data_IF_458207874788
#
_entry.id   IF_458207874788
#
_cell.length_a   1.000
_cell.length_b   1.000
_cell.length_c   1.000
_cell.angle_alpha   90.00
_cell.angle_beta   90.00
_cell.angle_gamma   90.00
#
_symmetry.space_group_name_H-M   'P 1'
#
loop_
_entity.id
_entity.type
_entity.pdbx_description
1 polymer ?
#
# COMPACT_ATOMS: atom_id res chain seq x y z
N UNK A 1 42.28 5.97 -44.71
CA UNK A 1 41.16 4.80 -43.63
C UNK A 1 40.12 6.25 -43.91
N UNK A 2 38.71 5.53 -44.14
CA UNK A 2 37.37 6.31 -43.87
C UNK A 2 37.12 6.05 -42.60
N UNK A 3 36.58 6.73 -41.58
CA UNK A 3 35.81 5.79 -40.01
C UNK A 3 34.27 6.49 -40.54
N UNK A 4 33.43 5.91 -40.53
CA UNK A 4 32.00 6.23 -40.71
C UNK A 4 31.46 6.36 -39.14
N UNK A 5 31.16 7.53 -38.57
CA UNK A 5 30.24 7.63 -37.29
C UNK A 5 29.27 6.94 -38.03
N UNK A 6 28.63 5.59 -37.27
CA UNK A 6 27.70 5.72 -36.98
C UNK A 6 26.73 6.53 -35.48
N UNK A 7 26.11 7.80 -35.83
CA UNK A 7 25.45 8.25 -34.66
C UNK A 7 24.24 7.47 -34.51
N UNK A 8 24.07 7.16 -33.26
CA UNK A 8 23.26 6.21 -32.80
C UNK A 8 21.83 7.03 -31.81
N UNK A 9 20.81 7.27 -33.04
CA UNK A 9 20.00 8.19 -32.00
C UNK A 9 19.50 7.47 -30.56
N UNK A 10 19.76 7.52 -29.48
CA UNK A 10 18.72 6.82 -28.17
C UNK A 10 17.56 7.58 -28.05
N UNK A 11 16.96 6.96 -28.43
CA UNK A 11 15.27 6.97 -28.07
C UNK A 11 14.95 7.24 -27.01
N UNK A 12 14.45 8.43 -25.84
CA UNK A 12 14.07 8.43 -24.96
C UNK A 12 12.93 7.26 -24.48
N UNK A 13 13.43 6.12 -23.67
CA UNK A 13 12.42 5.31 -22.88
C UNK A 13 11.56 6.63 -21.60
N UNK A 14 10.35 6.80 -22.53
CA UNK A 14 9.64 7.07 -21.41
C UNK A 14 9.00 5.67 -20.48
N UNK A 15 9.78 5.84 -19.18
CA UNK A 15 9.22 4.93 -18.57
C UNK A 15 7.81 5.13 -17.84
N UNK A 16 6.26 4.64 -18.16
CA UNK A 16 4.96 5.23 -17.60
C UNK A 16 5.11 4.86 -15.98
N UNK A 17 4.64 5.53 -15.22
CA UNK A 17 4.41 5.08 -14.34
C UNK A 17 3.24 3.79 -13.74
N UNK A 18 3.44 2.66 -13.46
CA UNK A 18 2.21 1.82 -13.61
C UNK A 18 1.00 2.53 -12.24
N UNK A 19 -0.15 2.13 -12.64
CA UNK A 19 -1.15 2.23 -11.27
C UNK A 19 -1.40 0.93 -10.89
N UNK A 20 -1.60 0.83 -9.62
CA UNK A 20 -2.11 -0.61 -9.20
C UNK A 20 -3.35 -0.09 -8.52
N UNK A 21 -4.49 -1.52 -8.43
CA UNK A 21 -5.45 -0.89 -7.98
C UNK A 21 -5.90 -1.97 -6.88
N UNK A 22 -6.33 -1.77 -5.49
CA UNK A 22 -6.62 -1.86 -4.51
C UNK A 22 -8.33 -1.84 -3.82
N UNK A 23 -8.89 -2.98 -4.32
CA UNK A 23 -10.36 -2.57 -3.66
C UNK A 23 -10.49 -2.69 -2.39
N UNK A 24 -11.37 -1.63 -1.45
CA UNK A 24 -10.98 -1.36 -0.27
C UNK A 24 -12.58 -1.36 0.42
N UNK A 25 -13.01 -2.77 1.19
CA UNK A 25 -14.34 -3.23 1.38
C UNK A 25 -15.16 -3.77 0.77
N UNK A 26 -14.99 -3.85 -0.81
CA UNK A 26 -16.07 -4.87 -1.81
C UNK A 26 -16.53 -5.80 -1.16
N UNK A 27 -15.87 -6.89 -0.17
CA UNK A 27 -16.46 -7.66 -0.11
C UNK A 27 -16.29 -8.10 1.91
N UNK A 28 -16.92 -6.91 2.00
CA UNK A 28 -16.23 -6.51 3.96
C UNK A 28 -15.32 -6.30 4.39
N UNK A 29 -14.42 -7.19 5.52
CA UNK A 29 -13.25 -6.78 5.83
C UNK A 29 -11.81 -6.53 5.35
N UNK A 30 -11.79 -6.02 4.30
CA UNK A 30 -11.00 -6.96 2.96
C UNK A 30 -10.37 -5.66 2.19
N UNK A 31 -9.05 -6.10 1.92
CA UNK A 31 -8.37 -5.14 0.89
C UNK A 31 -8.04 -6.30 -0.35
N UNK A 32 -8.28 -5.95 -1.67
CA UNK A 32 -8.05 -6.83 -2.96
C UNK A 32 -7.52 -6.22 -4.12
N UNK A 33 -6.59 -6.66 -4.70
CA UNK A 33 -5.60 -7.87 -3.89
C UNK A 33 -4.82 -7.08 -2.30
N UNK A 34 -4.61 -8.10 -1.62
CA UNK A 34 -3.81 -8.11 -0.60
C UNK A 34 -2.55 -8.15 -0.43
N UNK A 35 -1.79 -8.19 -1.80
CA UNK A 35 -0.50 -8.38 -2.11
C UNK A 35 -0.19 -7.95 -3.16
N UNK A 36 0.90 -6.96 -3.64
CA UNK A 36 1.26 -5.45 -4.42
C UNK A 36 2.76 -5.82 -4.82
N UNK A 37 2.80 -5.98 -6.24
CA UNK A 37 4.32 -5.61 -6.14
C UNK A 37 4.50 -4.49 -7.32
N UNK A 38 5.27 -3.51 -6.81
CA UNK A 38 5.23 -2.08 -7.55
C UNK A 38 6.41 -1.39 -7.25
N UNK A 39 7.01 -0.73 -8.50
CA UNK A 39 8.17 -0.28 -8.71
C UNK A 39 8.05 0.92 -7.76
N UNK A 40 9.59 1.64 -7.56
CA UNK A 40 9.61 3.19 -7.57
C UNK A 40 9.18 4.18 -8.55
N UNK A 41 7.66 5.02 -8.23
CA UNK A 41 7.21 5.87 -8.90
C UNK A 41 5.80 5.84 -9.18
N UNK A 42 5.60 3.98 -9.28
CA UNK A 42 4.21 3.76 -9.67
C UNK A 42 3.40 4.27 -8.50
N UNK A 43 1.88 4.28 -8.94
CA UNK A 43 0.70 4.72 -8.13
C UNK A 43 0.27 3.25 -7.59
N UNK A 44 -0.36 3.62 -5.97
CA UNK A 44 -1.50 2.71 -5.82
C UNK A 44 -2.93 3.60 -5.19
N UNK A 45 -3.70 2.93 -5.85
CA UNK A 45 -4.91 3.86 -5.84
C UNK A 45 -6.08 2.72 -5.23
N UNK A 46 -6.35 2.88 -4.15
CA UNK A 46 -7.08 2.41 -3.24
C UNK A 46 -8.66 2.72 -3.42
N UNK A 47 -9.41 1.74 -4.00
CA UNK A 47 -10.83 2.56 -4.02
C UNK A 47 -11.83 1.62 -3.44
N UNK A 48 -12.07 2.80 -2.46
CA UNK A 48 -13.05 2.75 -1.58
C UNK A 48 -14.92 1.99 -1.68
N UNK A 49 -15.03 0.68 -2.21
CA UNK A 49 -16.30 0.59 -2.39
C UNK A 49 -17.17 0.22 -1.29
N UNK A 50 -16.34 0.01 -0.27
CA UNK A 50 -17.22 0.29 1.59
C UNK A 50 -16.76 1.30 2.20
N UNK A 51 -17.82 1.81 3.55
CA UNK A 51 -17.38 2.84 4.12
C UNK A 51 -16.99 1.94 5.46
N UNK A 52 -16.31 3.31 6.30
CA UNK A 52 -15.80 2.58 7.58
C UNK A 52 -14.38 1.94 7.63
N UNK A 53 -13.76 1.93 6.28
CA UNK A 53 -12.15 1.43 6.21
C UNK A 53 -11.27 3.24 6.11
N UNK A 54 -10.06 2.27 6.06
CA UNK A 54 -8.99 2.82 6.01
C UNK A 54 -7.74 2.44 5.93
N UNK A 55 -6.59 2.86 5.44
CA UNK A 55 -5.56 2.22 4.84
C UNK A 55 -4.36 3.29 5.23
N UNK A 56 -3.94 2.10 6.28
CA UNK A 56 -2.65 2.84 7.33
C UNK A 56 -1.85 2.07 7.02
N UNK A 57 -0.63 2.65 7.10
CA UNK A 57 0.97 1.75 7.46
C UNK A 57 1.38 0.69 8.39
N UNK A 58 1.34 -0.33 8.46
CA UNK A 58 1.12 -0.75 9.89
C UNK A 58 3.19 -1.03 9.93
N UNK A 59 3.16 -1.93 11.34
CA UNK A 59 4.62 -2.22 11.55
C UNK A 59 4.67 -3.89 11.77
N UNK A 60 5.91 -4.38 10.86
CA UNK A 60 5.82 -5.74 10.19
C UNK A 60 6.14 -6.35 12.13
N UNK A 61 6.51 -5.85 12.95
CA UNK A 61 6.97 -6.74 14.36
C UNK A 61 5.97 -6.46 15.42
N UNK A 62 4.68 -5.75 14.87
CA UNK A 62 3.47 -5.54 15.67
C UNK A 62 2.15 -4.96 14.99
N UNK A 63 1.79 -6.13 14.10
CA UNK A 63 0.48 -6.30 13.53
C UNK A 63 -0.82 -5.80 13.95
N UNK A 64 -1.26 -5.04 13.31
CA UNK A 64 -2.31 -3.78 13.26
C UNK A 64 -1.88 -2.54 14.11
N UNK A 65 -0.48 -2.47 14.58
CA UNK A 65 0.09 -1.07 15.00
C UNK A 65 0.54 -0.54 13.74
N UNK A 66 0.40 0.99 13.91
CA UNK A 66 0.64 1.94 12.79
C UNK A 66 2.97 2.08 12.91
N UNK A 67 3.01 2.27 11.72
CA UNK A 67 4.50 2.42 11.58
C UNK A 67 4.86 3.32 12.20
N UNK A 68 6.30 3.85 13.04
CA UNK A 68 6.57 4.94 13.91
C UNK A 68 7.04 5.78 13.59
N UNK A 69 7.16 6.16 12.21
CA UNK A 69 7.97 6.87 11.61
C UNK A 69 7.87 6.84 9.80
N UNK A 70 7.03 8.73 9.41
CA UNK A 70 6.57 8.48 8.35
C UNK A 70 5.26 7.65 7.38
N UNK A 71 4.55 6.89 8.95
CA UNK A 71 3.88 5.95 8.24
C UNK A 71 2.48 6.90 6.88
N UNK A 72 2.01 6.45 6.16
CA UNK A 72 1.08 6.46 5.53
C UNK A 72 -0.11 6.27 6.47
N UNK A 73 -1.21 7.28 5.79
CA UNK A 73 -2.71 7.08 6.30
C UNK A 73 -4.01 7.76 5.96
N UNK A 74 -4.95 7.17 5.26
CA UNK A 74 -5.67 7.95 4.44
C UNK A 74 -6.65 8.14 4.99
N UNK A 75 -6.75 7.85 6.56
CA UNK A 75 -8.03 8.89 7.27
C UNK A 75 -8.74 7.79 6.96
N UNK A 76 -10.41 7.75 7.57
CA UNK A 76 -11.51 7.49 7.02
C UNK A 76 -12.04 7.72 5.71
N UNK A 77 -11.96 6.28 5.15
CA UNK A 77 -12.51 6.99 3.15
C UNK A 77 -13.66 6.61 3.26
N UNK A 78 -14.42 7.79 2.57
CA UNK A 78 -15.69 7.95 1.82
C UNK A 78 -15.65 6.68 0.85
N UNK A 79 -17.14 6.24 1.00
CA UNK A 79 -17.22 5.26 0.01
C UNK A 79 -17.70 5.77 -1.27
N UNK A 80 -17.18 5.33 -2.41
CA UNK A 80 -16.88 5.69 -3.90
C UNK A 80 -15.69 6.81 -3.99
N UNK A 81 -14.76 7.11 -3.21
CA UNK A 81 -13.67 7.83 -3.56
C UNK A 81 -12.30 7.06 -3.72
N UNK A 82 -11.51 7.50 -3.89
CA UNK A 82 -10.21 6.46 -4.47
C UNK A 82 -9.11 7.36 -3.82
N UNK A 83 -8.41 6.66 -2.53
CA UNK A 83 -7.20 7.41 -2.28
C UNK A 83 -6.10 6.62 -3.02
N UNK A 84 -5.20 7.59 -3.29
CA UNK A 84 -4.00 7.41 -4.24
C UNK A 84 -2.80 7.56 -3.47
N UNK A 85 -1.24 6.84 -3.76
CA UNK A 85 -0.47 7.02 -3.13
C UNK A 85 1.20 6.46 -4.09
N UNK A 86 1.87 7.09 -4.10
CA UNK A 86 2.99 6.96 -4.54
C UNK A 86 3.84 6.87 -4.17
N UNK A 87 4.67 5.30 -4.63
CA UNK A 87 5.37 4.21 -4.45
C UNK A 87 6.73 4.76 -4.53
N UNK A 88 7.18 5.05 -3.08
CA UNK A 88 8.64 6.34 -2.65
C UNK A 88 9.74 4.86 -2.63
N UNK A 89 9.46 3.67 -2.57
CA UNK A 89 10.53 2.57 -2.05
C UNK A 89 10.24 1.69 -2.29
N UNK A 90 10.66 0.37 -3.00
CA UNK A 90 10.62 -0.81 -3.13
C UNK A 90 10.89 -1.88 -1.55
N UNK A 91 11.37 -1.31 -0.43
CA UNK A 91 11.45 -2.27 1.21
C UNK A 91 9.95 -2.42 1.17
N UNK A 92 9.72 -3.69 1.58
CA UNK A 92 8.24 -4.26 2.09
C UNK A 92 7.63 -3.73 2.75
N UNK A 93 6.17 -3.25 2.65
CA UNK A 93 5.49 -2.15 3.87
C UNK A 93 4.06 -3.17 4.14
N UNK A 94 3.82 -3.05 5.06
CA UNK A 94 2.28 -3.40 5.36
C UNK A 94 1.75 -2.63 5.58
N UNK A 95 0.07 -2.84 4.89
CA UNK A 95 -1.43 -1.70 5.20
C UNK A 95 -2.15 -2.23 6.31
N UNK A 96 -2.72 -1.91 6.73
CA UNK A 96 -4.26 -2.40 7.21
C UNK A 96 -5.34 -1.15 7.16
N UNK A 97 -6.16 -1.68 7.82
CA UNK A 97 -7.52 -1.08 8.28
C UNK A 97 -7.65 -1.17 9.84
N UNK A 98 -7.19 0.26 9.57
CA UNK A 98 -7.83 1.07 11.85
C UNK A 98 -8.36 0.82 12.00
N UNK A 99 -9.59 0.34 11.18
CA UNK A 99 -10.81 0.77 12.62
C UNK A 99 -10.85 -0.73 13.50
N UNK A 100 -11.05 -0.91 14.41
CA UNK A 100 -11.50 -1.45 15.30
C UNK A 100 -11.99 -3.42 15.08
N UNK A 101 -11.16 -3.84 15.22
CA UNK A 101 -11.67 -5.56 15.08
C UNK A 101 -11.35 -5.53 13.30
N UNK A 102 -10.84 -4.67 12.67
CA UNK A 102 -11.01 -5.11 10.64
C UNK A 102 -9.22 -5.94 10.65
N UNK A 103 -8.19 -5.12 11.17
CA UNK A 103 -7.56 -5.54 11.09
C UNK A 103 -6.90 -7.32 11.55
N UNK A 104 -7.56 -7.63 13.13
CA UNK A 104 -7.58 -8.54 13.84
C UNK A 104 -8.15 -9.96 12.70
N UNK A 105 -9.04 -9.11 12.26
CA UNK A 105 -9.86 -10.34 11.06
C UNK A 105 -9.89 -10.32 9.84
N UNK A 106 -8.78 -9.90 9.08
CA UNK A 106 -8.10 -10.17 7.82
C UNK A 106 -7.89 -9.03 7.08
N UNK A 107 -8.47 -7.74 7.28
CA UNK A 107 -7.96 -6.12 6.61
C UNK A 107 -6.64 -6.16 7.11
N UNK A 108 -5.89 -6.80 6.09
CA UNK A 108 -4.57 -5.75 5.59
C UNK A 108 -4.04 -6.31 4.51
N UNK A 109 -2.43 -5.89 4.20
CA UNK A 109 -1.96 -6.13 3.07
C UNK A 109 -0.44 -6.08 3.06
N UNK A 110 0.19 -6.16 2.17
CA UNK A 110 1.69 -6.15 1.87
C UNK A 110 2.24 -5.53 0.69
N UNK A 111 2.49 -4.62 0.16
CA UNK A 111 3.35 -4.05 -0.81
C UNK A 111 4.64 -4.76 -0.81
N UNK A 112 5.47 -4.99 -1.90
CA UNK A 112 6.67 -5.80 -1.92
C UNK A 112 7.01 -6.45 -1.12
N UNK A 113 6.29 -7.53 -0.94
CA UNK A 113 6.81 -8.61 -0.08
C UNK A 113 8.43 -9.32 0.03
N UNK A 114 9.34 -9.15 1.38
CA UNK A 114 10.35 -9.45 0.92
C UNK A 114 10.77 -10.36 1.93
N UNK A 115 11.88 -11.54 2.22
CA UNK A 115 12.89 -12.04 3.70
C UNK A 115 11.00 -12.80 4.21
N UNK A 116 11.22 -12.29 5.70
CA UNK A 116 10.20 -12.43 6.68
C UNK A 116 8.67 -11.78 6.45
N UNK A 117 9.21 -10.10 5.83
CA UNK A 117 7.80 -9.53 5.40
C UNK A 117 7.20 -10.07 4.33
N UNK A 118 5.74 -10.85 4.65
CA UNK A 118 5.12 -11.52 3.83
C UNK A 118 3.82 -10.99 4.33
N UNK A 119 3.00 -11.25 3.67
CA UNK A 119 1.33 -11.21 4.14
C UNK A 119 0.76 -12.32 5.14
N UNK A 120 1.67 -13.94 4.96
CA UNK A 120 1.65 -14.53 5.89
C UNK A 120 2.16 -14.52 7.14
N UNK A 121 3.16 -13.64 7.20
CA UNK A 121 3.62 -13.28 8.52
C UNK A 121 3.38 -12.41 9.30
N UNK A 122 2.85 -10.95 8.62
CA UNK A 122 1.97 -10.12 9.18
C UNK A 122 0.82 -10.23 9.87
N UNK A 123 0.17 -11.23 8.80
CA UNK A 123 -1.63 -12.17 9.65
C UNK A 123 -1.31 -12.49 10.78
N UNK A 124 -0.19 -13.44 11.22
CA UNK A 124 -0.06 -14.17 12.28
C UNK A 124 0.29 -13.33 13.68
N UNK A 125 0.34 -11.84 13.12
CA UNK A 125 0.79 -10.75 14.30
C UNK A 125 0.05 -10.20 14.54
N UNK A 126 -1.21 -10.18 13.13
CA UNK A 126 -2.46 -8.95 13.34
C UNK A 126 -3.86 -10.10 13.88
N UNK A 127 -3.76 -11.48 13.66
CA UNK A 127 -4.43 -12.11 14.40
C UNK A 127 -4.16 -12.09 16.40
N UNK A 128 -3.00 -11.97 16.83
CA UNK A 128 -2.90 -11.88 17.94
C UNK A 128 -2.44 -10.12 18.64
N UNK A 129 -2.75 -9.38 17.68
CA UNK A 129 -3.14 -7.95 18.13
C UNK A 129 -3.85 -7.65 18.92
N UNK A 130 -3.57 -6.95 20.04
CA UNK A 130 -5.24 -6.49 21.36
C UNK A 130 -5.95 -5.84 20.47
N UNK A 131 -5.84 -5.35 19.34
CA UNK A 131 -6.97 -4.22 18.93
C UNK A 131 -5.95 -3.16 17.87
N UNK A 132 -6.87 -2.67 16.75
CA UNK A 132 -6.08 -1.56 15.42
C UNK A 132 -6.00 0.01 16.38
N UNK A 133 -4.78 0.15 15.78
CA UNK A 133 -4.58 1.63 16.04
C UNK A 133 -4.54 2.83 14.84
N UNK A 134 -5.21 3.70 14.94
CA UNK A 134 -4.96 4.72 13.52
C UNK A 134 -3.56 5.67 13.75
N UNK A 135 -2.98 5.47 13.01
CA UNK A 135 -1.89 6.52 12.90
C UNK A 135 -2.65 8.54 13.21
N UNK A 136 -1.77 9.20 13.75
CA UNK A 136 -2.58 10.24 14.47
C UNK A 136 -2.62 11.32 13.23
N UNK A 137 -2.34 11.57 11.79
CA UNK A 137 -2.08 12.01 10.87
C UNK A 137 -2.70 11.53 9.72
N UNK A 138 -3.52 12.32 8.44
CA UNK A 138 -3.48 11.78 7.64
C UNK A 138 -2.45 12.06 6.74
N UNK A 139 -1.42 11.16 5.68
CA UNK A 139 -0.11 11.39 5.23
C UNK A 139 -0.15 10.42 3.74
N UNK A 140 0.73 10.50 3.19
CA UNK A 140 1.01 9.62 2.21
C UNK A 140 0.53 9.88 1.22
N UNK A 141 -0.39 10.34 0.74
CA UNK A 141 -1.77 9.65 -0.23
C UNK A 141 -2.73 11.19 -0.20
N UNK A 142 -3.73 11.36 -1.14
CA UNK A 142 -5.23 12.20 -1.31
C UNK A 142 -5.94 11.23 -2.17
N UNK A 143 -6.86 11.86 -1.71
CA UNK A 143 -8.43 11.61 -2.44
C UNK A 143 -8.98 12.19 -3.67
N UNK A 144 -9.09 11.81 -4.67
CA UNK A 144 -9.71 12.04 -5.72
C UNK A 144 -11.22 11.34 -6.04
#
# INVERSE_FOLDING_TARGET
MKFTLLSALALPFFASAAIHTVAVGSNGLSFSPQTITAAKGDQIAFVFDGAGHTVAQGNFKSGCQPYKKGAFFSGNGPQGKTWTMTVTSTAPQSFYCSTPGHCENGMYGVINPAGANTLAAYGKLASKASGSKAPSKVKGGSFN
#
